data_IF_307594404085
#
_entry.id   IF_307594404085
#
_cell.length_a   1.000
_cell.length_b   1.000
_cell.length_c   1.000
_cell.angle_alpha   90.00
_cell.angle_beta   90.00
_cell.angle_gamma   90.00
#
_symmetry.space_group_name_H-M   'P 1'
#
loop_
_entity.id
_entity.type
_entity.pdbx_description
1 polymer ?
#
# COMPACT_ATOMS: atom_id res chain seq x y z
N UNK A 1 -1.80 -15.86 -17.47
CA UNK A 1 -2.46 -14.39 -17.36
C UNK A 1 -1.33 -14.09 -16.35
N UNK A 2 -1.07 -12.85 -16.68
CA UNK A 2 0.12 -11.94 -15.87
C UNK A 2 -0.27 -11.41 -14.35
N UNK A 3 -2.00 -11.30 -14.68
CA UNK A 3 -2.23 -10.74 -13.36
C UNK A 3 -2.39 -11.92 -12.39
N UNK A 4 -2.80 -13.00 -12.70
CA UNK A 4 -2.99 -14.91 -11.56
C UNK A 4 -1.61 -14.80 -11.44
N UNK A 5 0.22 -14.36 -11.56
CA UNK A 5 1.15 -14.85 -11.69
C UNK A 5 1.53 -13.21 -10.53
N UNK A 6 1.07 -12.09 -10.64
CA UNK A 6 1.16 -10.82 -9.95
C UNK A 6 0.23 -11.30 -8.50
N UNK A 7 -0.67 -11.61 -8.70
CA UNK A 7 -1.60 -11.48 -7.15
C UNK A 7 -0.95 -12.78 -6.93
N UNK A 8 -0.79 -13.93 -6.49
CA UNK A 8 0.05 -14.89 -5.94
C UNK A 8 1.36 -14.01 -5.73
N UNK A 9 2.42 -13.43 -6.59
CA UNK A 9 3.36 -12.71 -5.53
C UNK A 9 3.28 -12.61 -4.51
N UNK A 10 1.96 -10.93 -5.20
CA UNK A 10 1.58 -10.26 -4.04
C UNK A 10 0.84 -10.94 -2.95
N UNK A 11 0.02 -11.88 -2.75
CA UNK A 11 -0.51 -12.99 -1.49
C UNK A 11 0.68 -13.34 -0.80
N UNK A 12 1.88 -13.64 -1.31
CA UNK A 12 3.08 -14.01 -0.56
C UNK A 12 3.79 -13.16 -0.01
N UNK A 13 3.65 -11.95 -0.34
CA UNK A 13 4.66 -10.63 -0.06
C UNK A 13 3.66 -10.18 1.37
N UNK A 14 2.63 -10.10 0.90
CA UNK A 14 1.24 -9.76 2.01
C UNK A 14 1.55 -10.68 3.28
N UNK A 15 1.16 -11.93 3.06
CA UNK A 15 1.45 -13.20 4.21
C UNK A 15 2.63 -12.98 4.86
N UNK A 16 3.99 -12.36 4.56
CA UNK A 16 5.13 -12.66 4.98
C UNK A 16 5.60 -11.14 5.78
N UNK A 17 4.94 -9.95 4.73
CA UNK A 17 5.57 -8.42 5.30
C UNK A 17 4.42 -7.92 5.86
N UNK A 18 2.94 -7.95 5.77
CA UNK A 18 2.04 -7.01 6.06
C UNK A 18 0.94 -8.07 6.95
N UNK A 19 0.87 -9.38 6.70
CA UNK A 19 -0.46 -9.59 7.81
C UNK A 19 0.04 -9.58 9.22
N UNK A 20 1.32 -9.65 9.12
CA UNK A 20 1.67 -9.81 10.65
C UNK A 20 0.78 -8.43 11.80
N UNK A 21 0.77 -7.08 10.71
CA UNK A 21 0.18 -6.17 11.52
C UNK A 21 -1.32 -6.14 11.04
N UNK A 22 -1.46 -5.68 9.69
CA UNK A 22 -2.90 -5.90 8.84
C UNK A 22 -3.54 -6.48 8.91
N UNK A 23 -3.58 -7.98 9.85
CA UNK A 23 -4.47 -9.34 9.51
C UNK A 23 -4.04 -10.02 7.89
N UNK A 24 -4.64 -11.19 7.97
CA UNK A 24 -4.37 -11.84 6.78
C UNK A 24 -5.59 -11.42 5.92
N UNK A 25 -6.33 -10.99 6.42
CA UNK A 25 -7.71 -10.67 5.24
C UNK A 25 -7.25 -9.07 5.33
N UNK A 26 -6.21 -8.31 5.75
CA UNK A 26 -5.83 -6.68 6.01
C UNK A 26 -7.13 -5.78 6.15
N UNK A 27 -7.54 -6.46 7.33
CA UNK A 27 -8.77 -6.11 7.85
C UNK A 27 -8.58 -4.88 8.83
N UNK A 28 -7.10 -5.28 9.44
CA UNK A 28 -6.62 -4.47 10.29
C UNK A 28 -7.12 -4.72 12.11
N UNK A 29 -6.63 -3.79 12.98
CA UNK A 29 -7.39 -3.51 14.37
C UNK A 29 -7.55 -2.22 14.57
N UNK A 30 -9.34 -1.86 14.49
CA UNK A 30 -9.33 -0.55 14.46
C UNK A 30 -8.43 -0.15 15.91
N UNK A 31 -7.87 1.55 15.44
CA UNK A 31 -7.52 2.20 16.21
C UNK A 31 -5.50 1.92 16.54
N UNK A 32 -5.49 0.58 16.28
CA UNK A 32 -3.99 0.12 16.36
C UNK A 32 -3.36 0.28 14.65
N UNK A 33 -3.89 -0.80 13.89
CA UNK A 33 -3.47 -0.88 12.74
C UNK A 33 -4.66 -0.70 11.83
N UNK A 34 -4.73 -0.04 10.76
CA UNK A 34 -5.85 0.57 9.47
C UNK A 34 -5.77 -0.95 8.81
N UNK A 35 -6.97 -0.74 7.97
CA UNK A 35 -7.81 -1.90 7.36
C UNK A 35 -6.86 -1.60 5.79
N UNK A 36 -6.77 -2.36 4.90
CA UNK A 36 -6.18 -2.04 3.97
C UNK A 36 -7.37 -2.15 2.67
N UNK A 37 -8.32 -2.02 3.04
CA UNK A 37 -9.11 -2.73 1.67
C UNK A 37 -9.96 -1.16 1.02
N UNK A 38 -10.66 -0.78 1.34
CA UNK A 38 -11.53 0.32 0.63
C UNK A 38 -10.72 1.80 0.22
N UNK A 39 -9.95 2.11 1.12
CA UNK A 39 -8.62 3.41 0.76
C UNK A 39 -7.88 2.91 0.32
N UNK A 40 -7.07 1.47 0.09
CA UNK A 40 -6.15 1.15 -0.63
C UNK A 40 -6.85 1.12 -2.50
N UNK A 41 -7.52 0.60 -2.25
CA UNK A 41 -8.25 0.22 -3.28
C UNK A 41 -8.62 1.67 -4.02
N UNK A 42 -8.83 2.74 -3.67
CA UNK A 42 -8.83 4.03 -3.90
C UNK A 42 -7.83 4.87 -4.43
N UNK A 43 -6.94 4.91 -3.30
CA UNK A 43 -6.13 5.53 -3.66
C UNK A 43 -5.13 4.71 -4.80
N UNK A 44 -5.60 3.82 -5.33
CA UNK A 44 -4.63 2.84 -6.01
C UNK A 44 -5.22 3.37 -7.41
N UNK A 45 -6.47 3.53 -7.82
CA UNK A 45 -7.20 4.27 -8.88
C UNK A 45 -6.70 5.68 -9.41
N UNK A 46 -6.06 6.65 -8.89
CA UNK A 46 -5.53 7.83 -9.09
C UNK A 46 -3.47 7.47 -9.26
N UNK A 47 -3.26 8.40 -10.05
CA UNK A 47 -1.75 8.40 -10.05
C UNK A 47 -1.48 9.04 -8.63
N UNK A 48 -1.77 10.28 -7.94
CA UNK A 48 -0.99 10.30 -6.72
C UNK A 48 -0.83 9.38 -5.56
N UNK A 49 -2.35 8.46 -5.24
CA UNK A 49 -2.97 7.62 -4.96
C UNK A 49 -1.41 6.74 -4.72
N UNK A 50 -1.13 5.96 -5.99
CA UNK A 50 -0.30 5.20 -6.55
C UNK A 50 1.11 5.35 -6.06
N UNK A 51 1.40 6.64 -5.96
CA UNK A 51 2.48 7.59 -5.43
C UNK A 51 3.05 7.07 -3.76
N UNK A 52 1.87 7.56 -3.19
CA UNK A 52 1.49 7.49 -2.11
C UNK A 52 2.01 5.87 -1.16
N UNK A 53 0.95 5.20 -1.67
CA UNK A 53 1.56 3.59 -1.67
C UNK A 53 2.80 2.90 -1.58
N UNK A 54 3.31 3.69 -2.95
CA UNK A 54 4.81 3.08 -3.26
C UNK A 54 5.38 3.42 -2.00
N UNK A 55 5.40 4.95 -1.73
CA UNK A 55 6.53 5.53 -0.77
C UNK A 55 6.20 4.91 0.56
N UNK A 56 4.66 4.70 0.91
CA UNK A 56 4.33 3.94 2.46
C UNK A 56 5.62 2.81 2.11
N UNK A 57 5.41 1.60 1.45
CA UNK A 57 5.80 0.73 1.89
C UNK A 57 7.34 0.73 1.66
N UNK A 58 7.82 1.97 0.55
CA UNK A 58 9.28 2.36 0.76
C UNK A 58 9.85 2.72 2.02
N UNK A 59 9.36 4.11 2.37
CA UNK A 59 9.63 4.39 3.87
C UNK A 59 8.63 4.34 5.27
N UNK A 60 7.94 3.41 5.05
CA UNK A 60 7.46 3.40 5.97
C UNK A 60 6.21 4.66 6.08
N UNK A 61 5.60 4.99 7.66
CA UNK A 61 4.75 5.75 7.53
C UNK A 61 4.62 6.26 9.16
N UNK A 62 4.41 7.29 9.65
CA UNK A 62 3.91 7.90 10.78
C UNK A 62 3.51 8.66 11.07
N UNK A 63 2.82 9.23 12.55
CA UNK A 63 1.99 10.58 12.67
C UNK A 63 0.48 9.97 12.64
N UNK A 64 -0.21 10.98 13.08
CA UNK A 64 -1.70 10.70 12.78
C UNK A 64 -2.35 10.89 11.55
N UNK A 65 -3.34 9.93 11.47
CA UNK A 65 -4.20 9.55 10.11
C UNK A 65 -5.05 9.13 10.48
N UNK A 66 -6.71 9.02 9.82
CA UNK A 66 -7.74 8.56 9.69
C UNK A 66 -8.08 7.95 8.25
N UNK A 67 -8.58 6.35 8.97
CA UNK A 67 -9.24 5.13 7.69
C UNK A 67 -10.17 5.07 8.23
N UNK A 68 -11.03 5.35 7.14
CA UNK A 68 -12.56 4.98 7.66
C UNK A 68 -13.42 5.75 8.64
N UNK A 69 -13.09 6.71 8.90
CA UNK A 69 -13.44 7.62 10.21
C UNK A 69 -12.35 7.18 11.71
N UNK A 70 -11.55 6.44 11.80
CA UNK A 70 -11.04 6.03 12.77
C UNK A 70 -9.98 6.51 12.85
N UNK A 71 -9.70 6.90 13.62
CA UNK A 71 -7.96 7.83 13.95
C UNK A 71 -6.64 6.80 14.30
N UNK A 72 -5.50 6.76 13.60
CA UNK A 72 -4.64 6.10 13.48
C UNK A 72 -3.41 6.56 14.23
N UNK A 73 -2.53 6.85 15.34
CA UNK A 73 -1.67 7.34 15.30
C UNK A 73 -0.48 6.62 15.89
N UNK A 74 0.41 6.12 14.99
CA UNK A 74 1.75 4.79 14.96
C UNK A 74 1.91 4.91 14.28
N UNK A 75 3.78 3.70 13.80
CA UNK A 75 5.01 4.38 13.24
C UNK A 75 3.99 2.60 12.13
N UNK A 76 4.07 2.76 10.62
CA UNK A 76 4.60 1.35 9.94
C UNK A 76 5.81 1.54 9.19
N UNK A 77 6.92 0.49 10.10
CA UNK A 77 8.15 0.12 9.75
C UNK A 77 8.08 0.36 8.12
N UNK A 78 9.10 0.76 7.59
CA UNK A 78 9.81 0.44 5.89
C UNK A 78 9.83 -0.72 5.58
N UNK A 79 9.14 -1.25 4.55
CA UNK A 79 9.72 -2.92 3.81
C UNK A 79 10.87 -2.96 3.37
N UNK A 80 11.88 -2.50 4.11
CA UNK A 80 13.07 -2.81 3.24
C UNK A 80 13.86 -3.81 2.95
N UNK A 81 14.45 -4.09 2.00
CA UNK A 81 14.69 -5.56 1.26
C UNK A 81 13.73 -6.37 0.28
N UNK A 82 12.26 -5.50 -0.02
CA UNK A 82 11.50 -5.54 -0.96
C UNK A 82 12.12 -5.30 -1.92
N UNK A 83 12.44 -5.98 -3.37
CA UNK A 83 12.40 -5.69 -4.66
C UNK A 83 11.37 -4.57 -5.39
N UNK A 84 11.45 -3.85 -6.30
CA UNK A 84 10.85 -3.24 -7.10
C UNK A 84 9.50 -4.18 -7.87
N UNK A 85 9.91 -4.99 -8.07
CA UNK A 85 8.82 -6.58 -8.40
C UNK A 85 8.23 -6.62 -7.04
N UNK A 86 8.51 -6.85 -6.38
CA UNK A 86 7.79 -7.32 -5.27
C UNK A 86 6.91 -6.12 -4.37
N UNK A 87 7.30 -5.00 -4.27
CA UNK A 87 6.79 -3.90 -4.25
C UNK A 87 5.53 -3.54 -5.12
N UNK A 88 5.46 -4.01 -6.23
CA UNK A 88 4.50 -3.80 -7.34
C UNK A 88 3.69 -5.08 -7.28
N UNK A 89 3.62 -5.96 -7.00
CA UNK A 89 3.19 -7.16 -6.61
C UNK A 89 2.17 -7.06 -5.60
N UNK A 90 2.70 -6.98 -4.00
CA UNK A 90 2.26 -6.32 -2.99
C UNK A 90 0.59 -5.50 -3.48
N UNK A 91 1.52 -4.44 -3.70
CA UNK A 91 0.44 -3.10 -4.07
C UNK A 91 -0.69 -3.75 -5.03
N UNK A 92 -0.46 -4.44 -6.22
CA UNK A 92 -1.34 -4.94 -7.17
C UNK A 92 -2.21 -5.66 -6.51
N UNK A 93 -1.83 -6.40 -5.74
CA UNK A 93 -2.55 -7.35 -5.14
C UNK A 93 -3.46 -6.99 -4.32
N UNK A 94 -3.43 -6.16 -3.45
CA UNK A 94 -4.16 -4.92 -2.29
C UNK A 94 -4.94 -4.04 -2.70
N UNK A 95 -4.55 -3.72 -4.77
CA UNK A 95 -5.58 -2.84 -5.38
C UNK A 95 -6.73 -3.60 -6.04
N UNK A 96 -6.36 -4.90 -6.58
CA UNK A 96 -7.24 -5.70 -6.40
C UNK A 96 -8.26 -6.07 -5.35
N UNK A 97 -8.53 -5.59 -4.07
CA UNK A 97 -8.81 -5.93 -2.77
C UNK A 97 -8.62 -7.49 -2.48
N UNK A 98 -6.98 -8.26 -2.58
CA UNK A 98 -6.65 -9.00 -2.31
C UNK A 98 -6.90 -10.66 -3.46
N UNK A 99 -7.10 -9.70 -4.59
CA UNK A 99 -7.11 -10.02 -5.69
C UNK A 99 -9.16 -11.01 -5.65
N UNK A 100 -9.72 -10.17 -4.78
CA UNK A 100 -11.46 -10.53 -5.11
C UNK A 100 -11.81 -9.64 -5.90
N UNK A 101 -11.15 -8.30 -6.45
CA UNK A 101 -12.15 -7.86 -6.71
C UNK A 101 -11.74 -7.01 -8.57
N UNK A 102 -11.84 -8.12 -9.65
CA UNK A 102 -11.29 -8.06 -10.48
C UNK A 102 -11.35 -6.31 -11.30
N UNK A 103 -12.22 -5.27 -10.81
CA UNK A 103 -12.75 -4.32 -11.34
C UNK A 103 -11.53 -3.64 -10.50
N UNK A 104 -10.67 -3.76 -10.00
CA UNK A 104 -9.93 -2.78 -9.07
C UNK A 104 -9.32 -1.73 -9.84
N UNK A 105 -8.26 -0.77 -9.33
CA UNK A 105 -6.89 -0.15 -9.84
C UNK A 105 -6.48 -1.43 -10.88
N UNK A 106 -5.82 -0.47 -11.40
CA UNK A 106 -4.76 -1.38 -13.04
C UNK A 106 -3.59 -1.95 -11.83
N UNK A 107 -2.92 -2.59 -12.34
CA UNK A 107 -2.14 -3.48 -11.38
C UNK A 107 -1.16 -2.54 -11.65
N UNK A 108 0.42 -2.31 -10.52
CA UNK A 108 1.23 -1.85 -10.70
C UNK A 108 2.52 -2.82 -11.54
N UNK A 109 3.48 -1.91 -12.15
CA UNK A 109 4.64 -3.13 -12.51
C UNK A 109 6.01 -2.02 -11.63
N UNK A 110 6.95 -3.17 -11.65
CA UNK A 110 7.92 -2.71 -11.35
C UNK A 110 8.69 -1.19 -11.61
N UNK A 111 8.08 -0.77 -12.70
CA UNK A 111 9.02 0.31 -13.38
C UNK A 111 7.95 1.34 -13.10
N UNK A 112 6.69 1.40 -12.82
CA UNK A 112 5.75 2.37 -12.32
C UNK A 112 6.10 2.47 -10.41
N UNK A 113 6.67 1.55 -9.64
CA UNK A 113 7.52 1.57 -8.29
C UNK A 113 8.80 2.17 -8.73
N UNK A 114 9.40 2.27 -9.41
CA UNK A 114 11.03 2.70 -9.65
C UNK A 114 10.31 4.25 -9.96
N UNK A 115 9.43 4.63 -10.98
CA UNK A 115 9.01 5.94 -11.33
C UNK A 115 8.37 6.43 -10.38
N UNK A 116 7.63 5.98 -9.58
CA UNK A 116 7.40 6.54 -8.12
C UNK A 116 8.37 6.96 -7.16
N UNK A 117 9.31 6.19 -6.92
CA UNK A 117 10.63 6.70 -5.88
C UNK A 117 11.20 7.84 -6.36
N UNK A 118 11.44 7.57 -7.95
CA UNK A 118 12.31 8.51 -8.57
C UNK A 118 11.66 10.12 -8.33
N UNK A 119 10.07 9.69 -8.04
CA UNK A 119 9.59 11.59 -8.11
C UNK A 119 9.39 11.86 -6.75
N UNK A 120 9.94 11.09 -5.90
CA UNK A 120 10.02 11.43 -4.42
C UNK A 120 11.30 11.14 -3.77
N UNK A 121 12.23 11.73 -4.06
CA UNK A 121 13.32 11.86 -3.34
C UNK A 121 13.56 11.55 -2.27
N UNK A 122 12.67 11.55 -1.18
CA UNK A 122 12.88 12.17 0.40
C UNK A 122 11.90 11.24 0.86
N UNK A 123 13.05 9.98 0.96
CA UNK A 123 12.75 9.35 1.96
C UNK A 123 12.23 8.80 3.01
N UNK A 124 11.35 10.14 3.45
CA UNK A 124 11.25 9.57 4.68
C UNK A 124 9.88 9.52 4.88
N UNK A 125 9.35 9.00 6.15
CA UNK A 125 8.20 8.54 6.58
C UNK A 125 7.41 10.03 6.86
N UNK A 126 7.87 10.92 7.15
CA UNK A 126 7.44 12.37 7.48
C UNK A 126 6.81 13.08 5.95
N UNK A 127 7.29 13.06 4.86
CA UNK A 127 7.79 12.54 3.40
C UNK A 127 6.35 12.46 3.05
N UNK A 128 6.36 11.05 3.21
CA UNK A 128 5.57 10.11 3.05
C UNK A 128 4.12 10.57 3.23
N UNK A 129 3.91 10.82 4.37
CA UNK A 129 2.87 11.16 5.25
C UNK A 129 1.90 12.49 4.41
N UNK A 130 3.04 13.35 3.86
CA UNK A 130 2.44 14.96 3.70
C UNK A 130 1.93 13.93 1.81
N UNK A 131 2.33 13.01 1.47
CA UNK A 131 1.94 12.57 0.03
C UNK A 131 0.16 12.05 -0.11
N UNK A 132 -0.27 11.69 0.92
CA UNK A 132 -1.58 11.10 1.54
C UNK A 132 -2.60 11.87 0.85
N UNK A 133 -3.21 11.59 -0.61
CA UNK A 133 -4.59 12.07 -1.35
C UNK A 133 -5.27 12.39 0.07
N UNK A 134 -6.08 13.56 0.22
CA UNK A 134 -7.17 13.79 0.81
C UNK A 134 -8.28 12.78 0.68
N UNK A 135 -8.58 12.80 1.95
CA UNK A 135 -10.05 11.53 2.09
C UNK A 135 -11.18 12.43 3.09
N UNK A 136 -12.05 11.67 2.83
CA UNK A 136 -13.62 11.94 3.91
C UNK A 136 -13.64 11.14 4.64
N UNK A 137 -12.62 10.43 5.21
CA UNK A 137 -12.82 9.56 6.14
C UNK A 137 -12.33 10.13 7.72
#
# INVERSE_FOLDING_TARGET
MAAGGATAAGATVFANRCAVCHGPQAAGIPGSFPSLHEQVVAFAKVPEGRDYLVMVVTTGLMGALKVGGVSYNGVMPAQSGLSEAEIAAVLSYLASDLGRNEAGAPALSAADVSAARARHPDKSAQSTRALRPATES
#
